data_IF_340169183507
#
_entry.id   IF_340169183507
#
_cell.length_a   1.000
_cell.length_b   1.000
_cell.length_c   1.000
_cell.angle_alpha   90.00
_cell.angle_beta   90.00
_cell.angle_gamma   90.00
#
_symmetry.space_group_name_H-M   'P 1'
#
loop_
_entity.id
_entity.type
_entity.pdbx_description
1 polymer ?
#
# COMPACT_ATOMS: atom_id res chain seq x y z
N UNK A 1 16.36 25.28 4.56
CA UNK A 1 15.29 24.89 4.30
C UNK A 1 15.12 23.26 4.14
N UNK A 2 14.51 22.69 5.57
CA UNK A 2 14.50 21.27 5.31
C UNK A 2 12.97 20.44 5.10
N UNK A 3 13.48 20.24 3.99
CA UNK A 3 12.69 19.20 3.23
C UNK A 3 12.64 17.82 3.67
N UNK A 4 11.34 17.12 3.78
CA UNK A 4 11.55 15.76 3.63
C UNK A 4 10.13 14.63 3.61
N UNK A 5 10.19 13.88 3.52
CA UNK A 5 8.55 13.27 3.56
C UNK A 5 8.33 12.47 4.82
N UNK A 6 7.05 12.41 4.90
CA UNK A 6 6.36 11.35 6.26
C UNK A 6 5.66 9.84 5.49
N UNK A 7 5.44 9.12 6.04
CA UNK A 7 4.21 8.53 5.68
C UNK A 7 3.49 8.14 7.14
N UNK A 8 2.04 8.17 6.59
CA UNK A 8 1.33 8.17 7.81
C UNK A 8 0.54 6.95 6.87
N UNK A 9 -0.13 6.15 8.10
CA UNK A 9 -0.26 4.60 7.80
C UNK A 9 -1.64 4.84 8.55
N UNK A 10 -3.13 3.91 8.05
CA UNK A 10 -4.40 3.66 8.38
C UNK A 10 -4.73 2.63 7.87
N UNK A 11 -4.90 1.74 9.33
CA UNK A 11 -5.95 0.39 9.09
C UNK A 11 -6.96 0.56 8.87
N UNK A 12 -7.45 -0.11 7.55
CA UNK A 12 -9.13 -0.86 7.57
C UNK A 12 -9.28 -1.64 8.93
N UNK A 13 -10.02 -1.25 10.26
CA UNK A 13 -10.57 -2.67 10.42
C UNK A 13 -11.87 -3.32 9.75
N UNK A 14 -13.01 -2.72 9.29
CA UNK A 14 -13.66 -2.99 8.82
C UNK A 14 -14.40 -1.98 7.25
N UNK A 15 -15.22 -2.63 6.83
CA UNK A 15 -15.88 -1.97 5.91
C UNK A 15 -15.77 -0.56 6.07
N UNK A 16 -15.44 0.47 5.97
CA UNK A 16 -16.11 1.98 5.84
C UNK A 16 -14.88 2.03 7.45
N UNK A 17 -14.20 1.31 8.14
CA UNK A 17 -13.63 2.32 9.04
C UNK A 17 -12.52 2.30 8.44
N UNK A 18 -11.70 3.40 9.54
CA UNK A 18 -9.98 4.11 8.45
C UNK A 18 -9.64 4.34 10.79
N UNK A 19 -8.02 3.72 10.69
CA UNK A 19 -7.75 4.64 12.10
C UNK A 19 -6.62 4.42 11.81
N UNK A 20 -6.13 5.38 12.00
CA UNK A 20 -4.28 5.86 12.65
C UNK A 20 -3.82 4.34 13.42
N UNK A 21 -2.41 3.85 12.38
CA UNK A 21 -1.72 3.11 12.98
C UNK A 21 -0.07 3.52 12.84
N UNK A 22 0.51 3.16 14.19
CA UNK A 22 2.17 3.16 14.20
C UNK A 22 3.02 2.78 12.66
N UNK A 23 3.56 3.48 11.80
CA UNK A 23 4.34 2.62 10.74
C UNK A 23 4.90 1.64 11.55
N UNK A 24 6.18 1.48 12.27
CA UNK A 24 6.23 0.80 13.06
C UNK A 24 5.65 -0.93 13.19
N UNK A 25 4.27 -0.73 13.26
CA UNK A 25 3.09 -1.80 13.59
C UNK A 25 3.17 -2.98 12.09
N UNK A 26 3.16 -1.80 11.12
CA UNK A 26 3.43 -2.09 9.72
C UNK A 26 4.44 -3.17 9.30
N UNK A 27 5.72 -2.48 9.60
CA UNK A 27 6.68 -2.63 9.68
C UNK A 27 6.86 -4.02 10.33
N UNK A 28 6.80 -4.39 11.04
CA UNK A 28 6.98 -5.67 12.11
C UNK A 28 5.95 -6.71 11.80
N UNK A 29 4.60 -6.47 10.97
CA UNK A 29 3.71 -7.25 11.16
C UNK A 29 4.36 -7.54 9.34
N UNK A 30 5.19 -6.85 8.59
CA UNK A 30 5.75 -7.37 7.70
C UNK A 30 7.10 -7.86 7.59
N UNK A 31 8.10 -8.08 8.75
CA UNK A 31 9.15 -8.07 8.92
C UNK A 31 9.12 -9.52 9.71
N UNK A 32 8.31 -10.21 10.03
CA UNK A 32 7.85 -11.55 10.87
C UNK A 32 7.53 -11.29 12.52
N UNK A 33 7.95 -10.06 12.88
CA UNK A 33 7.88 -9.84 14.81
C UNK A 33 6.42 -9.73 14.93
N UNK A 34 5.54 -8.96 14.17
CA UNK A 34 4.78 -8.67 14.42
C UNK A 34 3.15 -9.15 13.92
N UNK A 35 2.05 -9.09 14.37
CA UNK A 35 0.74 -9.02 14.15
C UNK A 35 -0.50 -8.01 13.63
N UNK A 36 -1.45 -8.40 12.70
CA UNK A 36 -2.32 -7.03 12.60
C UNK A 36 -4.30 -7.75 12.67
N UNK A 37 -4.56 -7.55 13.15
CA UNK A 37 -5.98 -8.16 12.95
C UNK A 37 -6.45 -8.16 11.84
N UNK A 38 -6.82 -8.97 11.12
CA UNK A 38 -7.33 -9.65 9.93
C UNK A 38 -8.82 -9.23 9.87
N UNK A 39 -9.56 -8.26 8.74
CA UNK A 39 -10.82 -8.62 8.55
C UNK A 39 -11.64 -10.00 8.51
N UNK A 40 -12.77 -9.64 7.96
CA UNK A 40 -13.95 -10.87 8.10
C UNK A 40 -12.86 -11.69 6.80
N UNK A 41 -12.66 -11.32 6.28
CA UNK A 41 -12.27 -12.23 4.54
C UNK A 41 -10.78 -12.74 4.92
N UNK A 42 -9.85 -12.13 6.12
CA UNK A 42 -8.83 -12.59 6.41
C UNK A 42 -7.91 -12.19 6.19
N UNK A 43 -8.02 -10.68 5.71
CA UNK A 43 -7.04 -9.77 4.95
C UNK A 43 -6.83 -8.69 6.08
N UNK A 44 -5.40 -8.17 6.29
CA UNK A 44 -4.92 -6.94 6.59
C UNK A 44 -5.31 -5.79 5.67
N UNK A 45 -5.98 -5.14 5.60
CA UNK A 45 -5.96 -3.96 4.60
C UNK A 45 -5.39 -2.55 5.14
N UNK A 46 -4.77 -1.86 4.79
CA UNK A 46 -4.28 -0.53 5.21
C UNK A 46 -3.85 0.51 3.68
N UNK A 47 -3.70 1.70 4.50
CA UNK A 47 -3.54 2.89 3.47
C UNK A 47 -2.64 3.23 4.01
N UNK A 48 -1.59 3.64 3.05
CA UNK A 48 -0.30 4.72 3.40
C UNK A 48 -0.23 5.56 2.16
N UNK A 49 -0.05 6.71 3.29
CA UNK A 49 -0.63 8.50 2.55
C UNK A 49 0.76 8.64 2.78
N UNK A 50 1.71 9.04 1.68
CA UNK A 50 3.28 10.04 1.46
C UNK A 50 2.89 11.23 1.76
N UNK A 51 3.25 11.96 2.57
CA UNK A 51 3.35 13.88 2.37
C UNK A 51 4.61 14.22 2.40
N UNK A 52 4.64 15.41 1.95
CA UNK A 52 5.68 16.10 2.15
C UNK A 52 5.77 17.11 3.14
N UNK A 53 6.36 17.40 3.67
CA UNK A 53 7.17 18.23 5.01
C UNK A 53 7.62 19.25 4.24
N UNK A 54 7.42 20.60 4.91
CA UNK A 54 8.24 21.99 4.88
C UNK A 54 8.40 22.32 6.47
N UNK A 55 9.42 22.22 6.93
CA UNK A 55 9.23 22.87 8.09
C UNK A 55 8.37 22.51 9.40
N UNK A 56 8.76 20.64 9.07
CA UNK A 56 8.39 20.12 9.91
C UNK A 56 6.43 19.87 10.13
N UNK A 57 6.00 20.81 8.73
CA UNK A 57 4.78 20.58 8.55
C UNK A 57 4.09 20.00 7.45
N UNK A 58 3.43 19.43 7.29
CA UNK A 58 2.67 18.24 6.27
C UNK A 58 2.36 20.07 4.85
N UNK A 59 2.75 19.09 3.90
CA UNK A 59 2.56 20.58 2.46
C UNK A 59 1.60 19.89 1.74
N UNK A 60 1.99 19.07 1.18
CA UNK A 60 0.90 17.92 0.56
C UNK A 60 0.96 16.79 0.18
N UNK A 61 -0.10 15.75 -0.15
CA UNK A 61 -0.04 14.21 -0.36
C UNK A 61 1.05 13.80 -1.52
N UNK A 62 2.22 13.37 -1.65
CA UNK A 62 2.75 12.51 -3.04
C UNK A 62 2.17 11.55 -3.29
N UNK A 63 1.57 10.89 -2.26
CA UNK A 63 1.28 9.32 -2.83
C UNK A 63 0.47 8.62 -1.45
N UNK A 64 -0.96 7.42 -2.39
CA UNK A 64 -1.62 7.21 -1.34
C UNK A 64 -1.90 5.58 -1.42
N UNK A 65 -1.26 4.54 -1.58
CA UNK A 65 -1.30 3.31 -1.56
C UNK A 65 -2.49 2.44 -1.02
N UNK A 66 -2.74 1.80 -1.46
CA UNK A 66 -4.09 0.93 -0.79
C UNK A 66 -3.45 -0.54 -0.97
N UNK A 67 -3.04 -1.04 0.36
CA UNK A 67 -2.31 -2.36 0.24
C UNK A 67 -3.81 -3.50 1.12
N UNK A 68 -3.33 -4.68 0.78
CA UNK A 68 -3.65 -5.86 1.31
C UNK A 68 -3.11 -7.12 1.71
N UNK A 69 -3.20 -7.64 2.54
CA UNK A 69 -1.96 -8.54 2.34
C UNK A 69 -3.17 -10.02 3.30
N UNK A 70 -3.10 -11.07 2.77
CA UNK A 70 -3.67 -11.77 3.57
C UNK A 70 -2.82 -12.67 5.04
N UNK A 71 -3.66 -13.05 5.81
CA UNK A 71 -2.88 -13.18 7.09
C UNK A 71 -3.66 -14.66 7.84
N UNK A 72 -2.91 -15.33 8.75
CA UNK A 72 -3.26 -16.28 9.53
C UNK A 72 -4.50 -16.37 10.67
N UNK A 73 -4.91 -17.23 10.99
CA UNK A 73 -6.17 -16.72 11.84
C UNK A 73 -5.38 -16.19 13.14
N UNK A 74 -4.17 -16.55 13.27
CA UNK A 74 -3.43 -15.45 13.98
C UNK A 74 -3.02 -13.93 14.33
N UNK A 75 -3.36 -13.46 12.97
CA UNK A 75 -3.24 -12.24 12.44
C UNK A 75 -1.19 -11.99 12.19
N UNK A 76 -1.15 -13.22 12.18
CA UNK A 76 0.30 -13.30 11.26
C UNK A 76 0.39 -13.05 9.85
N UNK A 77 1.28 -12.22 9.01
CA UNK A 77 1.19 -12.20 7.36
C UNK A 77 1.52 -13.53 7.05
N UNK A 78 0.63 -14.05 6.46
CA UNK A 78 0.79 -15.40 5.21
C UNK A 78 2.15 -15.16 4.55
N UNK A 79 3.28 -16.00 4.45
CA UNK A 79 4.29 -16.30 4.05
C UNK A 79 4.03 -16.56 2.89
N UNK A 80 3.38 -17.50 2.22
CA UNK A 80 2.85 -17.98 1.09
C UNK A 80 2.82 -16.84 0.17
N UNK A 81 1.64 -16.71 0.61
CA UNK A 81 0.84 -15.20 -0.12
C UNK A 81 2.06 -13.55 -0.37
N UNK A 82 2.47 -13.83 0.64
CA UNK A 82 3.70 -12.73 0.67
C UNK A 82 4.69 -13.10 -0.40
N UNK A 83 5.32 -14.25 -0.50
CA UNK A 83 6.37 -14.21 -1.16
C UNK A 83 5.46 -14.31 -2.79
N UNK A 84 4.22 -14.57 -3.08
CA UNK A 84 3.58 -14.44 -4.83
C UNK A 84 3.79 -12.71 -5.07
N UNK A 85 3.53 -12.21 -3.68
CA UNK A 85 3.72 -10.80 -3.63
C UNK A 85 5.05 -10.28 -4.32
N UNK A 86 5.83 -10.37 -3.63
CA UNK A 86 7.51 -10.11 -3.92
C UNK A 86 8.16 -10.79 -4.92
N UNK A 87 7.33 -11.64 -5.15
CA UNK A 87 7.83 -12.63 -6.56
C UNK A 87 7.50 -11.42 -7.95
N UNK A 88 6.28 -10.55 -7.87
CA UNK A 88 4.96 -10.11 -8.47
C UNK A 88 5.62 -8.61 -8.42
N UNK A 89 6.93 -8.51 -7.80
CA UNK A 89 7.11 -7.19 -7.56
C UNK A 89 8.29 -6.80 -8.75
N UNK A 90 9.22 -7.08 -8.81
CA UNK A 90 10.50 -7.00 -9.99
C UNK A 90 9.98 -7.23 -11.39
N UNK A 91 8.80 -7.86 -11.88
CA UNK A 91 8.25 -8.37 -12.90
C UNK A 91 7.28 -6.97 -13.36
N UNK A 92 6.92 -6.50 -12.15
CA UNK A 92 5.84 -5.15 -12.67
C UNK A 92 6.79 -3.92 -12.71
N UNK A 93 7.74 -3.73 -11.65
CA UNK A 93 8.53 -2.60 -11.33
C UNK A 93 9.87 -2.49 -12.48
N UNK A 94 10.54 -3.50 -12.79
CA UNK A 94 10.92 -3.69 -13.91
C UNK A 94 11.10 -4.15 -15.44
N UNK A 95 9.82 -4.77 -15.49
CA UNK A 95 9.33 -5.83 -16.83
C UNK A 95 9.95 -6.39 -17.41
N UNK A 96 11.27 -6.94 -16.28
CA UNK A 96 12.64 -7.03 -16.61
C UNK A 96 12.98 -6.35 -17.64
N UNK A 97 14.35 -6.15 -17.72
CA UNK A 97 15.28 -5.86 -18.35
C UNK A 97 14.95 -6.15 -19.98
N UNK A 98 14.64 -5.78 -21.07
CA UNK A 98 14.64 -5.73 -22.26
C UNK A 98 15.37 -6.19 -22.80
N UNK A 99 16.29 -7.07 -22.70
CA UNK A 99 17.67 -7.92 -23.06
C UNK A 99 17.89 -8.01 -24.91
N UNK A 100 16.32 -8.11 -25.34
CA UNK A 100 16.13 -9.00 -26.55
C UNK A 100 14.51 -8.12 -26.71
N UNK A 101 14.59 -7.87 -27.96
CA UNK A 101 13.55 -7.00 -28.99
C UNK A 101 12.75 -8.26 -28.90
N UNK A 102 11.44 -7.81 -28.79
CA UNK A 102 10.28 -9.13 -29.07
C UNK A 102 10.30 -9.05 -30.59
N UNK A 103 9.71 -9.74 -31.33
CA UNK A 103 9.95 -10.28 -32.24
C UNK A 103 8.95 -9.58 -33.39
N UNK A 104 9.14 -9.24 -34.50
CA UNK A 104 8.16 -8.15 -35.66
C UNK A 104 6.65 -9.17 -35.08
N UNK A 105 5.47 -7.93 -34.63
CA UNK A 105 4.25 -8.04 -34.71
C UNK A 105 3.88 -8.61 -33.34
N UNK A 106 5.42 -8.94 -32.40
CA UNK A 106 5.01 -9.04 -31.32
C UNK A 106 5.01 -7.55 -30.28
N UNK A 107 3.79 -7.56 -29.08
CA UNK A 107 3.81 -6.51 -28.07
C UNK A 107 4.05 -6.72 -26.69
N UNK A 108 5.64 -6.28 -26.54
CA UNK A 108 6.05 -6.72 -25.02
C UNK A 108 5.32 -6.26 -24.35
N UNK A 109 4.13 -6.97 -23.64
CA UNK A 109 3.83 -6.74 -23.03
C UNK A 109 3.43 -7.03 -21.03
N UNK A 110 4.55 -7.70 -21.03
CA UNK A 110 4.47 -8.77 -19.74
C UNK A 110 4.26 -8.08 -18.38
N UNK A 111 5.18 -7.01 -18.81
CA UNK A 111 5.25 -5.96 -17.59
C UNK A 111 3.70 -5.45 -17.28
N UNK A 112 2.45 -5.57 -18.44
CA UNK A 112 1.20 -4.79 -18.44
C UNK A 112 0.73 -5.96 -17.29
N UNK A 113 0.76 -6.89 -17.45
CA UNK A 113 0.12 -8.42 -16.67
C UNK A 113 0.74 -8.76 -15.15
N UNK A 114 1.86 -7.98 -15.50
CA UNK A 114 2.60 -8.01 -14.46
C UNK A 114 2.35 -7.36 -13.17
N UNK A 115 2.06 -6.07 -13.70
CA UNK A 115 1.59 -5.04 -12.78
C UNK A 115 -0.04 -5.36 -12.69
N UNK A 116 -1.28 -5.90 -13.31
CA UNK A 116 -2.22 -6.12 -12.98
C UNK A 116 -2.03 -7.48 -11.92
N UNK A 117 -1.35 -8.59 -12.05
CA UNK A 117 -1.51 -9.55 -11.43
C UNK A 117 -0.84 -8.37 -9.75
N UNK A 118 -0.15 -7.79 -9.85
CA UNK A 118 0.49 -7.47 -8.51
C UNK A 118 -0.65 -6.33 -7.56
N UNK A 119 -1.06 -5.50 -8.49
CA UNK A 119 -2.58 -5.03 -8.50
C UNK A 119 -3.31 -5.69 -7.55
N UNK A 120 -3.89 -6.97 -8.54
CA UNK A 120 -4.81 -8.26 -7.91
C UNK A 120 -4.40 -8.53 -6.52
N UNK A 121 -3.03 -8.90 -6.57
CA UNK A 121 -2.60 -9.31 -5.25
C UNK A 121 -2.51 -8.63 -3.71
N UNK A 122 -2.25 -7.53 -4.26
CA UNK A 122 -1.63 -6.77 -2.84
C UNK A 122 -2.29 -5.33 -2.83
N UNK A 123 -2.98 -5.09 -3.90
CA UNK A 123 -3.96 -3.69 -3.73
C UNK A 123 -5.69 -4.21 -3.59
N UNK A 124 -5.93 -3.31 -2.54
CA UNK A 124 -7.65 -3.23 -2.57
C UNK A 124 -8.50 -2.08 -3.16
N UNK A 125 -9.50 -1.99 -3.72
CA UNK A 125 -9.90 -0.51 -3.94
C UNK A 125 -10.88 0.02 -2.71
N UNK A 126 -10.73 0.71 -2.33
CA UNK A 126 -11.48 1.97 -1.50
C UNK A 126 -12.56 2.42 -2.29
N UNK A 127 -14.08 2.04 -0.68
CA UNK A 127 -14.74 2.34 -1.50
C UNK A 127 -15.07 4.41 -1.11
N UNK A 128 -16.25 4.60 -1.82
CA UNK A 128 -15.74 6.60 -1.83
C UNK A 128 -15.96 6.79 -0.20
N UNK A 129 -16.85 6.12 0.80
CA UNK A 129 -16.65 6.44 1.74
C UNK A 129 -15.21 6.15 2.80
N UNK A 130 -14.80 5.30 2.58
CA UNK A 130 -13.21 4.56 2.67
C UNK A 130 -12.20 6.20 2.16
N UNK A 131 -12.76 6.48 1.12
CA UNK A 131 -11.43 7.92 0.60
C UNK A 131 -12.08 9.33 1.21
N UNK A 132 -13.17 9.49 1.41
CA UNK A 132 -14.37 10.66 2.23
C UNK A 132 -13.28 10.58 3.57
N UNK A 133 -13.75 9.55 4.12
CA UNK A 133 -13.09 9.70 5.52
C UNK A 133 -11.57 9.34 5.68
N UNK A 134 -10.41 8.98 4.50
CA UNK A 134 -9.21 9.24 4.84
C UNK A 134 -8.43 10.66 4.49
N UNK A 135 -9.54 11.36 3.68
CA UNK A 135 -9.29 12.85 3.29
C UNK A 135 -9.93 13.24 4.95
N UNK A 136 -10.46 13.56 5.59
CA UNK A 136 -10.52 14.03 6.87
C UNK A 136 -10.02 13.64 7.91
N UNK A 137 -9.14 12.11 8.02
CA UNK A 137 -8.50 11.79 9.08
C UNK A 137 -6.45 12.55 8.37
N UNK A 138 -6.46 12.84 6.86
CA UNK A 138 -5.51 13.79 6.37
C UNK A 138 -5.00 14.78 6.67
N UNK A 139 -6.21 15.43 6.61
CA UNK A 139 -6.13 16.94 6.87
C UNK A 139 -6.25 17.30 8.07
N UNK A 140 -7.25 16.47 8.79
CA UNK A 140 -7.05 16.69 10.64
C UNK A 140 -5.82 16.07 11.00
N UNK A 141 -4.77 15.70 10.58
CA UNK A 141 -3.58 15.24 10.78
C UNK A 141 -3.13 15.99 10.42
N UNK A 142 -2.86 16.35 9.51
CA UNK A 142 -2.31 18.05 8.81
C UNK A 142 -2.32 19.75 9.23
N UNK A 143 -3.54 19.06 10.57
CA UNK A 143 -4.24 20.99 11.20
C UNK A 143 -4.73 21.70 9.63
N UNK A 144 -4.67 21.18 8.16
CA UNK A 144 -4.72 21.85 7.51
C UNK A 144 -5.10 21.27 6.12
N UNK A 145 -6.14 21.75 4.70
CA UNK A 145 -6.62 20.77 3.96
C UNK A 145 -5.23 20.85 2.73
N UNK A 146 -4.65 19.37 2.76
CA UNK A 146 -3.61 18.83 1.69
C UNK A 146 -4.17 17.46 0.61
N UNK A 147 -5.13 17.14 1.21
CA UNK A 147 -5.89 16.22 0.28
C UNK A 147 -7.33 16.47 0.18
#
# INVERSE_FOLDING_TARGET
>A
MYMGASVWTFLRRQPGELRPVAQRAVEQFISKAGCLPGDAEGFVRYVQVVVNLQNRRATEVLHVGFFQYRVLKNGRLDRKHFREIMAAVPEAAFGWLQLTKPPPGVVGAEHRFAKRRLEHLNTWKPTRDELSKLRVLVNHKAGREIM
#
